data_IF_488627538055
#
_entry.id   IF_488627538055
#
_cell.length_a   1.000
_cell.length_b   1.000
_cell.length_c   1.000
_cell.angle_alpha   90.00
_cell.angle_beta   90.00
_cell.angle_gamma   90.00
#
_symmetry.space_group_name_H-M   'P 1'
#
loop_
_entity.id
_entity.type
_entity.pdbx_description
1 polymer ?
#
# COMPACT_ATOMS: atom_id res chain seq x y z
N UNK A 1 -8.97 27.35 17.83
CA UNK A 1 -9.54 26.52 16.84
C UNK A 1 -9.47 25.55 17.18
N UNK A 2 -10.43 24.42 17.25
CA UNK A 2 -9.79 22.94 18.14
C UNK A 2 -9.94 21.92 16.83
N UNK A 3 -9.45 22.32 16.14
CA UNK A 3 -9.55 21.05 14.70
C UNK A 3 -8.84 20.42 14.95
N UNK A 4 -9.37 18.73 14.67
CA UNK A 4 -8.25 17.50 14.77
C UNK A 4 -7.67 17.64 12.97
N UNK A 5 -5.97 17.11 13.14
CA UNK A 5 -5.11 16.95 11.93
C UNK A 5 -5.46 15.34 11.74
N UNK A 6 -5.08 15.08 10.75
CA UNK A 6 -4.91 13.30 9.95
C UNK A 6 -3.64 13.22 10.14
N UNK A 7 -3.10 12.38 10.57
CA UNK A 7 -1.84 11.52 10.48
C UNK A 7 -1.50 10.58 10.09
N UNK A 8 -0.72 10.14 8.86
CA UNK A 8 -0.97 9.05 8.26
C UNK A 8 0.67 8.94 9.01
N UNK A 9 0.88 7.73 9.41
CA UNK A 9 1.98 6.90 10.22
C UNK A 9 1.95 5.29 9.59
N UNK A 10 3.20 5.07 9.00
CA UNK A 10 2.88 3.82 7.86
C UNK A 10 1.77 3.56 7.41
N UNK A 11 0.90 4.33 6.90
CA UNK A 11 -0.42 3.85 6.50
C UNK A 11 -1.56 3.47 7.42
N UNK A 12 -1.13 3.94 8.59
CA UNK A 12 -2.37 4.10 9.72
C UNK A 12 -2.80 5.39 9.94
N UNK A 13 -4.14 5.72 10.10
CA UNK A 13 -4.15 7.39 10.19
C UNK A 13 -4.51 7.71 11.74
N UNK A 14 -4.50 8.56 12.27
CA UNK A 14 -4.47 9.07 13.66
C UNK A 14 -5.15 10.45 13.54
N UNK A 15 -6.04 10.67 14.11
CA UNK A 15 -6.54 11.80 14.20
C UNK A 15 -6.13 12.39 15.46
N UNK A 16 -5.00 13.40 15.63
CA UNK A 16 -4.60 14.11 16.42
C UNK A 16 -4.60 15.56 16.59
N UNK A 17 -5.30 16.25 17.45
CA UNK A 17 -5.67 17.58 17.92
C UNK A 17 -4.64 18.48 16.92
N UNK A 18 -5.07 19.53 16.73
CA UNK A 18 -4.13 20.53 16.07
C UNK A 18 -3.86 21.60 17.46
N UNK A 19 -2.20 22.01 17.10
CA UNK A 19 -1.21 22.10 17.92
C UNK A 19 -0.88 21.38 19.46
N UNK A 20 -1.12 20.21 19.54
CA UNK A 20 -0.52 18.79 19.87
C UNK A 20 0.77 18.38 19.85
N UNK A 21 1.90 18.15 20.43
CA UNK A 21 2.91 17.19 19.92
C UNK A 21 2.68 16.09 19.09
N UNK A 22 3.61 15.89 18.37
CA UNK A 22 3.14 14.78 17.85
C UNK A 22 3.61 13.37 18.24
N UNK A 23 4.69 13.76 19.24
CA UNK A 23 5.21 12.23 19.16
C UNK A 23 4.21 11.94 20.61
N UNK A 24 4.17 12.47 21.06
CA UNK A 24 2.85 11.85 22.79
C UNK A 24 1.41 12.26 22.56
N UNK A 25 1.08 12.91 21.33
CA UNK A 25 -0.28 12.28 21.04
C UNK A 25 -0.32 10.99 19.78
N UNK A 26 0.82 10.75 19.07
CA UNK A 26 0.62 9.40 18.68
C UNK A 26 0.90 8.32 19.38
N UNK A 27 1.88 8.69 20.56
CA UNK A 27 1.75 7.44 21.77
C UNK A 27 0.74 6.95 22.39
N UNK A 28 -0.07 8.01 22.16
CA UNK A 28 -1.31 7.97 23.46
C UNK A 28 -2.21 7.49 22.74
N UNK A 29 -2.55 7.08 21.17
CA UNK A 29 -2.87 7.01 19.99
C UNK A 29 -2.78 5.33 20.00
N UNK A 30 -1.38 4.98 20.62
CA UNK A 30 -1.00 3.20 20.75
C UNK A 30 -0.24 3.49 19.23
N UNK A 31 0.37 3.97 18.48
CA UNK A 31 1.30 3.69 17.48
C UNK A 31 2.80 3.70 18.15
N UNK A 32 3.67 2.85 17.85
CA UNK A 32 4.68 2.68 17.80
C UNK A 32 5.61 3.23 17.36
N UNK A 33 6.27 4.23 17.99
CA UNK A 33 7.49 5.12 17.43
C UNK A 33 8.56 5.11 18.66
N UNK A 34 10.17 4.62 18.07
CA UNK A 34 11.28 4.71 18.90
C UNK A 34 11.34 5.91 19.42
N UNK A 35 11.42 5.88 20.55
CA UNK A 35 11.82 7.44 21.42
C UNK A 35 12.70 7.08 22.69
N UNK A 36 13.78 7.92 22.87
CA UNK A 36 14.01 8.01 24.13
C UNK A 36 13.76 9.63 24.85
N UNK A 37 14.81 10.22 24.43
CA UNK A 37 15.03 11.82 25.73
C UNK A 37 14.28 12.75 25.52
N UNK A 38 12.87 12.28 24.69
CA UNK A 38 11.99 13.86 24.51
C UNK A 38 12.13 14.91 24.22
N UNK A 39 13.60 15.19 24.10
CA UNK A 39 13.90 16.68 23.77
C UNK A 39 14.83 16.77 22.41
N UNK A 40 14.54 15.96 21.43
CA UNK A 40 14.91 16.54 20.30
C UNK A 40 16.43 16.23 19.89
N UNK A 41 17.85 15.73 21.11
CA UNK A 41 19.11 15.73 20.93
C UNK A 41 19.21 13.96 20.38
N UNK A 42 18.61 12.72 20.88
CA UNK A 42 19.10 11.49 20.48
C UNK A 42 18.35 11.31 18.88
N UNK A 43 17.77 11.79 18.34
CA UNK A 43 17.50 11.83 17.36
C UNK A 43 16.33 10.24 16.92
N UNK A 44 16.21 9.53 17.98
CA UNK A 44 15.34 8.42 18.13
C UNK A 44 14.14 8.27 17.43
N UNK A 45 13.11 9.34 18.06
CA UNK A 45 11.99 9.49 17.34
C UNK A 45 11.62 10.34 15.93
N UNK A 46 12.66 10.01 15.19
CA UNK A 46 13.07 10.80 14.01
C UNK A 46 11.42 10.09 13.16
N UNK A 47 10.95 10.88 12.06
CA UNK A 47 10.02 10.08 11.35
C UNK A 47 10.73 10.91 10.01
N UNK A 48 9.98 10.00 8.93
CA UNK A 48 10.18 10.46 7.49
C UNK A 48 9.47 10.62 6.65
N UNK A 49 8.99 12.16 6.16
CA UNK A 49 8.11 12.75 5.49
C UNK A 49 7.54 12.18 3.87
N UNK A 50 7.00 11.56 3.06
CA UNK A 50 7.11 10.61 2.14
C UNK A 50 7.69 11.90 0.93
N UNK A 51 7.32 13.05 0.93
CA UNK A 51 7.50 14.46 0.28
C UNK A 51 8.23 15.29 1.78
N UNK A 52 9.28 15.69 1.90
CA UNK A 52 10.41 16.66 2.49
C UNK A 52 11.21 15.94 3.70
N UNK A 53 11.54 16.50 4.51
CA UNK A 53 12.85 16.89 5.30
C UNK A 53 12.12 15.75 6.61
N UNK A 54 13.15 14.77 6.77
CA UNK A 54 12.51 14.16 8.36
C UNK A 54 12.60 14.65 9.65
N UNK A 55 11.36 14.64 10.12
CA UNK A 55 10.96 15.36 11.55
C UNK A 55 11.51 14.86 12.56
N UNK A 56 11.95 15.61 13.48
CA UNK A 56 11.62 14.83 15.15
C UNK A 56 10.59 14.94 15.41
N UNK A 57 9.79 13.67 16.01
CA UNK A 57 8.28 13.57 16.44
C UNK A 57 8.50 14.68 17.64
N UNK A 58 9.20 14.44 18.62
CA UNK A 58 9.07 15.23 19.85
C UNK A 58 9.24 16.58 19.77
N UNK A 59 9.38 17.09 18.36
CA UNK A 59 9.68 18.56 18.60
C UNK A 59 9.02 19.29 17.51
N UNK A 60 7.59 18.08 16.49
CA UNK A 60 6.81 18.28 16.02
C UNK A 60 5.82 18.76 16.73
N UNK A 61 5.04 20.04 16.43
CA UNK A 61 3.53 20.45 16.76
C UNK A 61 2.94 20.14 15.42
N UNK A 62 1.73 19.69 15.74
CA UNK A 62 0.55 19.18 14.71
C UNK A 62 -0.35 20.76 14.22
N UNK A 63 -0.09 20.91 13.27
CA UNK A 63 -0.64 22.10 12.35
C UNK A 63 -1.55 21.65 10.90
N UNK A 64 -0.89 20.62 10.61
CA UNK A 64 -1.49 20.23 9.26
C UNK A 64 -1.26 18.96 8.78
N UNK A 65 -2.17 18.02 7.97
CA UNK A 65 -2.10 16.65 7.89
C UNK A 65 -0.87 16.46 7.51
N UNK A 66 -0.53 15.27 7.88
CA UNK A 66 0.90 15.17 7.50
C UNK A 66 0.80 12.86 7.27
N UNK A 67 1.92 13.00 6.38
CA UNK A 67 2.13 11.40 5.70
C UNK A 67 3.75 11.39 6.08
N UNK A 68 3.82 10.18 6.97
CA UNK A 68 5.49 9.70 7.54
C UNK A 68 5.16 8.44 7.73
N UNK A 69 6.49 8.03 7.67
CA UNK A 69 6.90 6.96 7.99
C UNK A 69 8.19 6.35 8.98
N UNK A 70 8.24 5.42 9.68
CA UNK A 70 9.60 5.40 10.93
C UNK A 70 10.67 5.22 10.10
N UNK A 71 10.89 4.49 9.01
CA UNK A 71 11.67 4.85 8.27
C UNK A 71 11.91 4.93 6.94
N UNK A 72 13.28 5.63 6.65
CA UNK A 72 13.52 6.07 5.47
C UNK A 72 13.03 5.42 4.11
N UNK A 73 12.02 5.95 2.95
CA UNK A 73 11.75 5.23 1.98
C UNK A 73 12.82 5.13 1.05
N UNK A 74 13.21 4.06 0.76
CA UNK A 74 14.14 4.24 -0.03
C UNK A 74 13.52 3.58 -1.28
N UNK A 75 14.45 4.73 -1.80
CA UNK A 75 14.47 5.73 -3.54
C UNK A 75 15.45 4.90 -4.63
N UNK A 76 14.64 4.36 -5.73
CA UNK A 76 15.22 3.36 -7.06
C UNK A 76 15.14 4.56 -8.25
N UNK A 77 16.29 4.55 -8.68
CA UNK A 77 15.94 4.99 -9.98
C UNK A 77 15.79 3.79 -10.61
N UNK A 78 15.21 3.34 -11.31
CA UNK A 78 15.05 1.87 -12.30
C UNK A 78 15.04 2.29 -13.86
N UNK A 79 16.40 2.35 -14.25
CA UNK A 79 16.53 2.21 -15.79
C UNK A 79 16.07 0.99 -16.46
N UNK A 80 14.64 0.75 -16.68
CA UNK A 80 14.14 -0.85 -17.48
C UNK A 80 14.77 -0.94 -18.73
N UNK A 81 16.19 -1.06 -19.04
CA UNK A 81 16.80 -1.40 -20.34
C UNK A 81 16.30 -2.25 -20.97
N UNK A 82 15.48 -3.78 -20.78
CA UNK A 82 14.72 -4.42 -21.43
C UNK A 82 13.66 -5.20 -20.12
N UNK A 83 12.77 -5.15 -21.28
CA UNK A 83 11.04 -5.58 -20.18
C UNK A 83 10.37 -5.89 -21.04
N UNK A 84 9.60 -6.67 -20.74
CA UNK A 84 8.77 -7.43 -21.49
C UNK A 84 7.72 -7.40 -20.99
N UNK A 85 6.26 -7.00 -21.80
CA UNK A 85 4.67 -6.83 -21.36
C UNK A 85 3.98 -7.80 -21.78
N UNK A 86 3.42 -8.12 -20.62
CA UNK A 86 1.51 -8.93 -21.14
C UNK A 86 0.97 -7.67 -21.01
N UNK A 87 0.26 -7.45 -22.03
CA UNK A 87 -1.03 -6.75 -21.82
C UNK A 87 -2.62 -7.47 -21.40
N UNK A 88 -2.61 -7.34 -19.78
CA UNK A 88 -3.67 -7.98 -19.47
C UNK A 88 -5.25 -7.45 -19.41
N UNK A 89 -5.22 -5.58 -20.07
CA UNK A 89 -6.35 -5.15 -20.23
C UNK A 89 -6.66 -4.03 -20.62
N UNK A 90 -6.80 -3.35 -21.72
CA UNK A 90 -6.61 -1.64 -21.62
C UNK A 90 -6.36 -1.00 -20.85
N UNK A 91 -6.86 -1.46 -19.57
CA UNK A 91 -6.48 -0.47 -18.34
C UNK A 91 -4.97 -0.99 -17.56
N UNK A 92 -4.25 -2.30 -17.45
CA UNK A 92 -3.19 -2.74 -17.11
C UNK A 92 -2.41 -3.63 -17.66
N UNK A 93 -1.28 -3.65 -17.36
CA UNK A 93 -0.77 -4.51 -18.14
C UNK A 93 0.89 -5.17 -16.94
N UNK A 94 1.30 -6.16 -17.15
CA UNK A 94 2.30 -7.19 -16.46
C UNK A 94 3.68 -6.69 -17.25
N UNK A 95 4.67 -6.01 -16.13
CA UNK A 95 5.84 -5.61 -16.79
C UNK A 95 6.99 -6.52 -16.07
N UNK A 96 7.39 -7.02 -16.81
CA UNK A 96 8.47 -7.77 -16.26
C UNK A 96 10.20 -7.37 -17.06
N UNK A 97 10.78 -7.08 -16.07
CA UNK A 97 11.93 -6.09 -16.02
C UNK A 97 13.01 -6.85 -15.61
N UNK A 98 14.38 -7.07 -16.33
CA UNK A 98 15.28 -7.32 -16.17
C UNK A 98 16.14 -5.73 -15.22
N UNK A 99 15.89 -5.65 -13.61
CA UNK A 99 16.98 -5.16 -12.57
C UNK A 99 17.43 -4.84 -11.65
N UNK A 100 18.38 -4.56 -11.40
CA UNK A 100 19.21 -4.73 -9.61
C UNK A 100 17.97 -4.75 -8.44
N UNK A 101 16.83 -4.47 -8.73
CA UNK A 101 15.92 -4.43 -7.48
C UNK A 101 15.22 -5.59 -7.70
N UNK A 102 14.82 -6.49 -6.96
CA UNK A 102 13.60 -7.35 -6.31
C UNK A 102 13.11 -7.24 -5.39
N UNK A 103 11.59 -6.96 -5.64
CA UNK A 103 10.43 -6.92 -4.75
C UNK A 103 9.67 -8.09 -4.44
N UNK A 104 9.20 -8.79 -3.30
CA UNK A 104 9.11 -10.09 -2.79
C UNK A 104 7.92 -9.87 -3.60
N UNK A 105 6.74 -10.83 -3.81
CA UNK A 105 5.54 -11.10 -4.19
C UNK A 105 4.68 -10.03 -3.13
N UNK A 106 3.68 -9.17 -3.80
CA UNK A 106 2.42 -8.81 -3.08
C UNK A 106 3.37 -7.59 -2.21
N UNK A 107 4.74 -7.08 -2.68
CA UNK A 107 5.56 -5.55 -2.32
C UNK A 107 5.00 -4.79 -2.77
N UNK A 108 4.50 -3.74 -2.54
CA UNK A 108 3.55 -2.28 -2.54
C UNK A 108 4.89 -1.14 -2.84
N UNK A 109 4.39 -0.72 -3.69
CA UNK A 109 5.26 0.43 -4.47
C UNK A 109 5.06 1.65 -4.59
N UNK A 110 5.46 3.10 -4.48
CA UNK A 110 5.24 4.06 -5.50
C UNK A 110 5.87 4.35 -6.66
N UNK A 111 5.44 4.32 -7.67
CA UNK A 111 6.44 4.71 -8.81
C UNK A 111 6.36 5.85 -9.57
N UNK A 112 7.35 6.97 -10.01
CA UNK A 112 6.91 7.99 -10.54
C UNK A 112 7.60 8.07 -11.90
N UNK A 113 7.06 8.73 -13.03
CA UNK A 113 7.18 8.19 -14.51
C UNK A 113 6.89 10.13 -15.10
N UNK A 114 8.10 10.84 -14.92
CA UNK A 114 8.02 12.57 -15.19
C UNK A 114 6.67 12.74 -14.08
N UNK A 115 5.76 13.02 -14.66
CA UNK A 115 4.89 14.08 -13.63
C UNK A 115 3.60 12.85 -13.52
N UNK A 116 3.44 11.71 -14.01
CA UNK A 116 2.40 11.09 -13.90
C UNK A 116 3.20 10.15 -12.35
N UNK A 117 2.02 9.82 -11.13
CA UNK A 117 2.29 9.44 -9.87
C UNK A 117 1.45 8.09 -9.73
N UNK A 118 2.20 6.75 -9.05
CA UNK A 118 0.87 5.97 -8.57
C UNK A 118 1.50 4.63 -7.97
N UNK A 119 1.00 4.06 -8.09
CA UNK A 119 1.24 3.09 -7.06
C UNK A 119 1.27 1.43 -7.51
N UNK A 120 2.06 0.41 -7.60
CA UNK A 120 2.00 -0.53 -7.91
C UNK A 120 2.25 -1.78 -7.02
N UNK A 121 1.87 -3.13 -7.67
CA UNK A 121 2.27 -4.36 -6.50
C UNK A 121 3.45 -4.90 -7.32
N UNK A 122 4.78 -5.62 -6.73
CA UNK A 122 5.12 -6.89 -7.08
C UNK A 122 4.24 -7.93 -7.42
N UNK A 123 4.71 -8.65 -8.68
CA UNK A 123 4.10 -9.93 -9.31
C UNK A 123 5.27 -10.79 -9.19
N UNK A 124 6.08 -10.66 -8.47
CA UNK A 124 7.62 -11.79 -8.64
C UNK A 124 7.22 -12.36 -7.97
N UNK A 125 7.81 -13.96 -8.56
CA UNK A 125 7.85 -15.15 -7.97
C UNK A 125 9.01 -15.45 -7.50
N UNK A 126 10.05 -15.04 -9.14
CA UNK A 126 11.39 -15.59 -8.56
C UNK A 126 12.29 -14.11 -7.95
N UNK A 127 13.58 -14.10 -7.64
CA UNK A 127 14.48 -13.07 -7.16
C UNK A 127 14.84 -12.57 -8.60
N UNK A 128 14.89 -12.60 -9.48
CA UNK A 128 15.57 -12.38 -11.10
C UNK A 128 15.22 -10.98 -11.65
N UNK A 129 14.02 -10.98 -11.54
CA UNK A 129 12.98 -10.63 -12.40
C UNK A 129 12.21 -9.79 -11.67
N UNK A 130 12.04 -8.05 -11.55
CA UNK A 130 10.82 -6.89 -11.23
C UNK A 130 9.77 -7.41 -11.85
N UNK A 131 8.59 -8.37 -11.80
CA UNK A 131 7.68 -8.34 -12.34
C UNK A 131 6.36 -7.51 -11.43
N UNK A 132 5.71 -6.60 -12.24
CA UNK A 132 4.70 -5.72 -11.79
C UNK A 132 3.72 -4.82 -12.66
N UNK A 133 2.74 -4.76 -11.99
CA UNK A 133 1.51 -3.96 -12.52
C UNK A 133 1.55 -2.60 -12.69
N UNK A 134 1.14 -2.23 -14.23
CA UNK A 134 1.26 -0.96 -14.70
C UNK A 134 0.48 -0.66 -15.88
N UNK A 135 0.02 0.95 -15.82
CA UNK A 135 -0.62 1.20 -16.68
C UNK A 135 -0.56 1.14 -18.03
N UNK A 136 -1.25 0.69 -18.62
CA UNK A 136 -1.24 0.46 -19.95
C UNK A 136 -1.29 1.28 -21.09
N UNK A 137 -1.59 2.71 -20.65
CA UNK A 137 -1.66 4.33 -21.09
C UNK A 137 -0.42 4.71 -21.29
N UNK A 138 0.58 4.15 -19.81
CA UNK A 138 2.31 4.62 -19.96
C UNK A 138 2.98 3.70 -20.21
N UNK A 139 2.86 2.66 -20.92
CA UNK A 139 3.94 1.67 -21.27
C UNK A 139 5.26 2.42 -22.29
N UNK A 140 4.76 3.32 -22.95
CA UNK A 140 5.52 3.64 -24.18
C UNK A 140 6.24 4.72 -24.05
N UNK A 141 6.31 5.51 -22.67
CA UNK A 141 6.99 6.33 -22.08
C UNK A 141 7.83 5.70 -21.12
N UNK A 142 8.12 4.47 -20.64
CA UNK A 142 8.27 3.31 -19.51
C UNK A 142 9.67 2.68 -19.88
N UNK A 143 10.79 3.94 -19.68
CA UNK A 143 12.56 3.90 -20.41
C UNK A 143 13.30 3.52 -18.57
N UNK A 144 12.72 4.55 -18.12
CA UNK A 144 13.12 4.61 -16.94
C UNK A 144 11.91 4.98 -15.73
N UNK A 145 11.70 4.00 -14.32
CA UNK A 145 10.71 4.83 -13.32
C UNK A 145 11.44 4.65 -12.16
N UNK A 146 11.22 5.96 -11.37
CA UNK A 146 11.46 6.16 -10.10
C UNK A 146 10.50 4.77 -9.06
N UNK A 147 11.30 4.19 -8.49
CA UNK A 147 10.09 3.48 -7.38
C UNK A 147 10.41 4.16 -5.91
N UNK A 148 9.60 4.09 -5.00
CA UNK A 148 9.83 4.95 -4.10
C UNK A 148 9.33 3.44 -3.14
N UNK A 149 10.12 2.90 -2.30
CA UNK A 149 9.39 1.83 -1.24
C UNK A 149 9.56 2.22 0.03
N UNK A 150 8.22 2.47 0.30
CA UNK A 150 7.91 2.71 2.10
C UNK A 150 8.28 1.65 2.85
N UNK A 151 7.83 1.39 4.45
CA UNK A 151 8.31 0.31 5.18
C UNK A 151 7.26 -0.60 4.87
N UNK A 152 7.63 -1.79 4.28
CA UNK A 152 6.94 -3.09 3.62
C UNK A 152 6.27 -3.44 4.92
N UNK A 153 4.61 -3.56 5.22
CA UNK A 153 4.37 -3.74 6.75
C UNK A 153 4.15 -4.84 6.74
N UNK A 154 3.79 -5.60 5.72
CA UNK A 154 3.80 -7.26 5.88
C UNK A 154 3.91 -7.90 4.35
N UNK A 155 4.93 -8.41 4.38
CA UNK A 155 4.69 -9.43 3.00
C UNK A 155 3.55 -10.69 3.31
N UNK A 156 3.13 -11.02 1.91
CA UNK A 156 2.34 -12.15 2.25
C UNK A 156 2.84 -13.06 2.70
N UNK A 157 1.58 -13.53 3.62
CA UNK A 157 1.96 -14.60 4.30
C UNK A 157 1.79 -16.12 4.05
N UNK A 158 2.16 -16.91 3.28
CA UNK A 158 1.89 -18.51 2.92
C UNK A 158 0.72 -19.04 3.61
N UNK A 159 0.76 -18.84 5.27
CA UNK A 159 -0.05 -19.44 6.13
C UNK A 159 -1.59 -18.90 6.44
N UNK A 160 -1.51 -17.74 6.29
CA UNK A 160 -2.66 -16.43 6.40
C UNK A 160 -3.53 -16.44 5.33
N UNK A 161 -5.02 -16.35 6.01
CA UNK A 161 -6.06 -16.22 4.99
C UNK A 161 -5.95 -15.13 4.27
N UNK A 162 -6.49 -14.83 3.07
CA UNK A 162 -6.34 -13.74 2.01
C UNK A 162 -7.45 -13.93 1.45
N UNK A 163 -8.30 -12.40 1.56
CA UNK A 163 -9.24 -11.74 0.54
C UNK A 163 -8.81 -10.87 -0.45
N UNK A 164 -9.17 -11.07 -1.96
CA UNK A 164 -8.33 -9.84 -2.48
C UNK A 164 -10.20 -8.93 -3.22
N UNK A 165 -9.90 -7.77 -3.13
CA UNK A 165 -11.10 -7.04 -3.14
C UNK A 165 -10.46 -6.26 -4.23
N UNK A 166 -11.38 -5.95 -5.37
CA UNK A 166 -11.44 -5.19 -6.47
C UNK A 166 -12.10 -4.33 -6.63
N UNK A 167 -11.75 -3.23 -7.70
CA UNK A 167 -12.71 -2.23 -8.56
C UNK A 167 -13.17 -3.07 -10.08
N UNK A 168 -14.48 -2.52 -10.15
CA UNK A 168 -14.87 -3.30 -11.48
C UNK A 168 -14.15 -3.55 -12.52
N UNK A 169 -13.29 -2.28 -12.65
CA UNK A 169 -12.42 -2.52 -13.85
C UNK A 169 -10.56 -3.43 -13.98
N UNK A 170 -11.00 -3.92 -12.57
CA UNK A 170 -9.57 -4.83 -12.01
C UNK A 170 -9.87 -5.93 -11.97
N UNK A 171 -11.06 -6.35 -12.19
CA UNK A 171 -11.35 -8.15 -12.43
C UNK A 171 -10.62 -8.49 -12.84
N UNK A 172 -9.45 -8.71 -14.15
CA UNK A 172 -8.67 -9.38 -14.81
C UNK A 172 -7.70 -9.15 -13.51
N UNK A 173 -7.00 -8.17 -13.38
CA UNK A 173 -6.08 -8.37 -12.44
C UNK A 173 -5.93 -8.92 -10.94
N UNK A 174 -7.00 -8.69 -10.55
CA UNK A 174 -7.37 -9.75 -9.64
C UNK A 174 -7.36 -11.27 -9.67
N UNK A 175 -7.26 -11.74 -10.90
CA UNK A 175 -7.64 -13.19 -10.92
C UNK A 175 -5.90 -13.10 -11.50
N UNK A 176 -5.50 -12.26 -12.19
CA UNK A 176 -3.94 -12.91 -12.27
C UNK A 176 -3.24 -12.84 -11.65
N UNK A 177 -3.20 -11.47 -10.25
CA UNK A 177 -2.76 -11.89 -9.39
C UNK A 177 -2.97 -13.15 -8.05
N UNK A 178 -4.17 -13.56 -8.53
CA UNK A 178 -4.74 -14.68 -7.38
C UNK A 178 -4.12 -16.00 -7.93
N UNK A 179 -3.88 -15.76 -9.35
CA UNK A 179 -2.78 -17.24 -9.93
C UNK A 179 -1.44 -16.83 -9.59
N UNK A 180 -1.09 -15.93 -9.49
CA UNK A 180 0.37 -15.61 -9.31
C UNK A 180 0.77 -15.75 -7.48
N UNK A 181 -0.55 -15.57 -6.76
CA UNK A 181 -0.39 -15.95 -5.81
C UNK A 181 -0.33 -17.82 -5.42
N UNK A 182 -1.37 -18.34 -6.26
CA UNK A 182 -1.37 -19.76 -6.54
C UNK A 182 -0.11 -20.33 -6.75
N UNK A 183 0.44 -19.74 -7.61
CA UNK A 183 1.48 -20.14 -8.35
C UNK A 183 2.91 -20.15 -7.34
N UNK A 184 2.75 -19.13 -6.35
CA UNK A 184 3.64 -18.86 -5.31
C UNK A 184 3.80 -19.89 -4.26
N UNK A 185 2.73 -20.82 -4.03
CA UNK A 185 2.36 -21.91 -3.64
C UNK A 185 1.17 -21.58 -2.13
N UNK A 186 0.54 -20.58 -2.33
CA UNK A 186 -0.50 -19.95 -1.40
C UNK A 186 -1.20 -21.08 -1.89
N UNK A 187 -1.74 -22.14 -0.89
CA UNK A 187 -2.34 -23.73 -0.70
C UNK A 187 -4.08 -22.96 -0.36
N UNK A 188 -4.38 -22.12 0.11
CA UNK A 188 -5.59 -21.35 0.77
C UNK A 188 -6.16 -21.12 -0.15
N UNK A 189 -7.60 -20.99 -0.76
CA UNK A 189 -8.19 -20.19 -1.45
C UNK A 189 -8.38 -18.91 -1.04
N UNK A 190 -7.90 -18.39 -2.02
CA UNK A 190 -7.77 -16.67 -1.74
C UNK A 190 -9.46 -16.15 -2.83
N UNK A 191 -10.25 -15.96 -2.09
CA UNK A 191 -11.53 -15.91 -2.88
C UNK A 191 -11.24 -13.96 -3.04
N UNK A 192 -11.74 -13.80 -4.35
CA UNK A 192 -12.13 -12.66 -5.20
C UNK A 192 -13.26 -12.27 -5.15
N UNK A 193 -13.51 -11.00 -4.55
CA UNK A 193 -14.89 -10.15 -4.61
C UNK A 193 -14.67 -8.98 -5.45
N UNK A 194 -15.77 -8.14 -5.90
CA UNK A 194 -15.78 -7.19 -6.31
C UNK A 194 -16.22 -6.08 -5.60
N UNK A 195 -16.02 -4.72 -5.54
CA UNK A 195 -16.38 -4.05 -3.98
C UNK A 195 -17.47 -3.11 -5.45
N UNK A 196 -18.25 -3.46 -4.33
CA UNK A 196 -19.76 -2.85 -4.35
C UNK A 196 -20.38 -2.38 -2.94
N UNK A 197 -20.11 -1.11 -3.11
CA UNK A 197 -20.49 -0.19 -1.75
C UNK A 197 -21.50 -0.06 -1.24
N UNK A 198 -22.64 -0.53 -2.71
CA UNK A 198 -24.20 0.25 -2.19
C UNK A 198 -24.98 -1.66 -2.35
N UNK A 199 -24.00 -2.60 -1.64
CA UNK A 199 -24.63 -3.78 -1.83
C UNK A 199 -24.32 -4.64 -0.48
N UNK A 200 -25.12 -5.16 -0.06
CA UNK A 200 -24.01 -6.40 0.84
C UNK A 200 -23.32 -6.95 0.37
N UNK A 201 -22.07 -7.63 0.82
CA UNK A 201 -21.29 -8.77 0.15
C UNK A 201 -21.58 -10.16 0.60
N UNK A 202 -23.01 -10.58 -0.09
CA UNK A 202 -23.57 -12.19 0.36
C UNK A 202 -22.60 -12.99 0.24
N UNK A 203 -21.58 -13.19 -0.99
CA UNK A 203 -20.72 -14.21 -0.88
C UNK A 203 -18.97 -14.36 -0.21
N UNK A 204 -19.27 -13.35 0.77
CA UNK A 204 -18.47 -13.10 2.10
C UNK A 204 -18.81 -13.21 3.41
N UNK A 205 -20.48 -13.78 3.59
CA UNK A 205 -20.57 -13.55 4.75
C UNK A 205 -20.32 -14.42 5.97
N UNK A 206 -19.69 -14.04 6.96
CA UNK A 206 -19.46 -15.06 7.82
C UNK A 206 -17.68 -15.66 7.83
N UNK A 207 -17.61 -15.00 7.35
CA UNK A 207 -15.67 -15.07 6.90
C UNK A 207 -14.78 -14.39 7.67
N UNK A 208 -13.89 -15.17 8.01
CA UNK A 208 -12.92 -14.51 8.62
C UNK A 208 -11.04 -14.26 7.63
N UNK A 209 -10.84 -13.31 7.09
CA UNK A 209 -9.45 -13.12 6.70
C UNK A 209 -8.57 -12.10 7.59
N UNK A 210 -7.22 -13.16 7.52
CA UNK A 210 -6.38 -12.15 8.36
C UNK A 210 -5.79 -10.69 7.16
N UNK A 211 -5.80 -11.22 5.83
CA UNK A 211 -5.14 -9.70 5.36
C UNK A 211 -6.20 -9.42 3.94
N UNK A 212 -7.07 -8.33 3.41
CA UNK A 212 -7.26 -7.95 2.00
C UNK A 212 -6.27 -7.49 1.51
N UNK A 213 -6.50 -7.82 0.26
CA UNK A 213 -5.67 -7.28 -0.67
C UNK A 213 -6.38 -6.00 -1.55
N UNK A 214 -6.63 -5.06 -1.92
CA UNK A 214 -7.66 -4.15 -2.67
C UNK A 214 -6.49 -3.51 -3.69
N UNK A 215 -7.17 -4.06 -5.18
CA UNK A 215 -6.94 -4.00 -6.05
C UNK A 215 -8.22 -2.85 -6.62
N UNK A 216 -7.90 -1.55 -6.03
CA UNK A 216 -8.56 -0.36 -6.69
C UNK A 216 -8.46 0.94 -7.05
N UNK A 217 -8.98 1.30 -8.29
CA UNK A 217 -8.40 2.57 -8.73
C UNK A 217 -9.29 3.53 -8.57
N UNK A 218 -10.78 3.07 -7.66
CA UNK A 218 -11.37 4.42 -7.63
C UNK A 218 -11.23 4.52 -5.85
N UNK A 219 -11.49 6.16 -5.44
CA UNK A 219 -11.00 6.22 -3.82
C UNK A 219 -11.98 5.82 -3.47
N UNK A 220 -12.16 4.38 -2.44
CA UNK A 220 -12.72 3.62 -1.78
C UNK A 220 -11.99 4.10 0.20
N UNK A 221 -12.60 4.22 0.48
CA UNK A 221 -12.05 4.60 2.27
C UNK A 221 -11.74 3.19 2.79
N UNK A 222 -10.84 3.12 3.71
CA UNK A 222 -10.72 2.01 4.80
C UNK A 222 -11.86 1.86 5.38
N UNK A 223 -12.78 3.34 5.79
CA UNK A 223 -13.76 3.34 6.68
C UNK A 223 -14.44 2.51 5.63
N UNK A 224 -14.90 2.96 4.58
CA UNK A 224 -16.22 2.54 3.74
C UNK A 224 -16.09 0.74 3.70
N UNK A 225 -14.68 0.49 3.01
CA UNK A 225 -14.77 -1.38 3.21
C UNK A 225 -14.96 -1.97 4.07
N UNK A 226 -14.32 -1.34 5.24
CA UNK A 226 -14.63 -2.25 6.81
C UNK A 226 -16.50 -2.21 7.09
N UNK A 227 -17.27 -1.03 6.99
CA UNK A 227 -18.40 -0.81 6.82
C UNK A 227 -18.94 -2.14 6.03
N UNK A 228 -18.64 -2.04 4.77
CA UNK A 228 -18.95 -2.91 3.79
C UNK A 228 -19.28 -4.18 4.36
N UNK A 229 -17.46 -4.96 4.43
CA UNK A 229 -17.99 -5.91 5.03
C UNK A 229 -18.19 -6.27 6.08
N UNK A 230 -18.28 -5.26 7.27
CA UNK A 230 -19.11 -5.73 8.87
C UNK A 230 -20.54 -5.86 8.35
N UNK A 231 -21.36 -5.00 7.15
CA UNK A 231 -22.88 -5.44 7.15
C UNK A 231 -23.29 -6.79 6.86
N UNK A 232 -21.90 -7.54 6.12
CA UNK A 232 -21.89 -9.32 5.56
C UNK A 232 -21.69 -10.17 6.97
N UNK A 233 -21.60 -9.73 8.18
CA UNK A 233 -20.21 -9.87 9.41
C UNK A 233 -19.31 -10.97 9.06
N UNK A 234 -18.55 -10.60 7.47
CA UNK A 234 -16.86 -10.41 7.24
C UNK A 234 -16.22 -9.52 7.74
N UNK A 235 -14.93 -10.54 8.43
CA UNK A 235 -14.17 -9.52 8.95
C UNK A 235 -13.20 -9.88 8.76
N UNK A 236 -12.00 -8.23 8.30
CA UNK A 236 -10.75 -8.24 8.12
C UNK A 236 -9.97 -8.05 9.08
N UNK A 237 -8.34 -8.31 9.36
CA UNK A 237 -7.67 -7.99 10.20
C UNK A 237 -6.78 -6.43 9.71
N UNK A 238 -6.14 -7.10 8.42
CA UNK A 238 -5.57 -5.55 7.96
C UNK A 238 -6.01 -5.50 6.32
N UNK A 239 -5.74 -4.11 5.69
CA UNK A 239 -5.89 -4.10 4.78
C UNK A 239 -4.83 -3.96 4.39
N UNK A 240 -4.42 -3.62 2.21
CA UNK A 240 -3.23 -3.18 1.58
C UNK A 240 -3.65 -2.98 0.32
N UNK A 241 -3.76 -1.37 0.24
CA UNK A 241 -3.79 -1.07 -0.93
C UNK A 241 -2.51 -0.92 -2.09
N UNK A 242 -3.48 -1.95 -2.86
CA UNK A 242 -1.96 -2.29 -3.99
C UNK A 242 -1.81 -1.56 -5.02
N UNK A 243 -2.93 -0.69 -5.68
CA UNK A 243 -2.92 -0.40 -6.68
C UNK A 243 -3.70 0.36 -6.94
N UNK A 244 -3.16 1.98 -7.41
CA UNK A 244 -3.27 3.15 -7.68
C UNK A 244 -2.87 3.90 -8.82
N UNK A 245 -3.61 4.16 -9.75
CA UNK A 245 -3.16 4.90 -10.89
C UNK A 245 -3.87 6.66 -10.57
N UNK A 246 -3.49 7.78 -10.34
CA UNK A 246 -3.74 8.91 -10.73
C UNK A 246 -4.27 9.27 -12.66
#
# INVERSE_FOLDING_TARGET
MNGKCTISLDGHSYRVPNGENLLASLLQLGAIIPHSCLAGACGSCRLYQVHGQPLLACQTTVNQPLELLTKPAERFIVALATYQVEQLSDRWCKVQAHCPLSLPLGAVFRWQLKNEVGRSVSCSITGDLLTFYFPTRLIDQLSEVRIEQGAQRAQLDISASHLILYSADNQVLAENFSRVMQDAGFEQNCPIAPIELNSTPSALSFQRFDKALVLNDQPASLEALEQWLTSSRCRVAEFTFMTHSN
#
